data_IF_026194089361
#
_entry.id   IF_026194089361
#
_cell.length_a   1.000
_cell.length_b   1.000
_cell.length_c   1.000
_cell.angle_alpha   90.00
_cell.angle_beta   90.00
_cell.angle_gamma   90.00
#
_symmetry.space_group_name_H-M   'P 1'
#
loop_
_entity.id
_entity.type
_entity.pdbx_description
1 polymer ?
#
# COMPACT_ATOMS: atom_id res chain seq x y z
N UNK A 1 31.40 -7.11 -23.16
CA UNK A 1 30.82 -6.20 -24.37
C UNK A 1 29.67 -5.29 -23.65
N UNK A 2 29.52 -3.92 -23.36
CA UNK A 2 28.97 -3.24 -23.25
C UNK A 2 28.92 -2.12 -21.86
N UNK A 3 30.38 -2.27 -21.43
CA UNK A 3 30.37 -0.75 -20.46
C UNK A 3 30.05 0.19 -20.73
N UNK A 4 29.35 0.96 -21.45
CA UNK A 4 28.66 1.79 -21.96
C UNK A 4 28.30 2.46 -20.78
N UNK A 5 28.84 3.61 -20.08
CA UNK A 5 28.60 4.45 -18.73
C UNK A 5 27.15 4.72 -18.98
N UNK A 6 25.89 4.24 -18.18
CA UNK A 6 24.72 4.60 -18.08
C UNK A 6 24.99 5.50 -17.32
N UNK A 7 25.04 6.91 -17.97
CA UNK A 7 24.35 8.50 -17.60
C UNK A 7 25.43 9.23 -16.96
N UNK A 8 26.82 8.11 -17.22
CA UNK A 8 28.55 8.99 -16.52
C UNK A 8 28.53 9.18 -14.87
N UNK A 9 27.29 8.47 -14.28
CA UNK A 9 27.34 8.41 -12.92
C UNK A 9 28.33 7.91 -11.96
N UNK A 10 28.98 7.94 -10.88
CA UNK A 10 29.90 7.25 -10.24
C UNK A 10 29.19 5.79 -10.03
N UNK A 11 30.40 5.17 -9.62
CA UNK A 11 29.84 3.77 -9.56
C UNK A 11 29.41 3.30 -8.21
N UNK A 12 29.70 3.41 -7.38
CA UNK A 12 28.76 3.46 -5.71
C UNK A 12 27.66 4.36 -5.98
N UNK A 13 27.27 5.26 -6.71
CA UNK A 13 25.69 5.72 -7.01
C UNK A 13 24.45 4.78 -7.76
N UNK A 14 25.40 4.25 -9.21
CA UNK A 14 25.28 2.84 -9.53
C UNK A 14 24.39 2.05 -9.02
N UNK A 15 25.67 1.39 -8.02
CA UNK A 15 25.15 0.24 -7.12
C UNK A 15 24.37 0.49 -6.18
N UNK A 16 24.17 1.28 -5.56
CA UNK A 16 23.23 1.63 -4.58
C UNK A 16 21.87 2.41 -4.95
N UNK A 17 21.57 2.59 -6.07
CA UNK A 17 19.96 2.84 -6.93
C UNK A 17 19.91 1.95 -7.74
N UNK A 18 20.94 1.17 -8.72
CA UNK A 18 19.95 0.33 -9.51
C UNK A 18 20.23 -1.02 -8.79
N UNK A 19 21.76 -1.36 -8.11
CA UNK A 19 21.63 -3.00 -7.63
C UNK A 19 20.95 -3.05 -6.41
N UNK A 20 20.72 -2.31 -5.18
CA UNK A 20 20.14 -2.36 -4.34
C UNK A 20 18.86 -2.40 -4.58
N UNK A 21 18.30 -2.00 -6.13
CA UNK A 21 17.10 -1.57 -6.02
C UNK A 21 16.19 -0.40 -5.73
N UNK A 22 16.60 0.32 -5.24
CA UNK A 22 16.10 1.56 -4.13
C UNK A 22 15.39 2.65 -5.05
N UNK A 23 16.22 2.58 -5.97
CA UNK A 23 15.09 3.17 -7.48
C UNK A 23 13.85 2.91 -7.45
N UNK A 24 13.55 1.66 -7.26
CA UNK A 24 12.09 0.83 -7.72
C UNK A 24 11.69 1.29 -6.27
N UNK A 25 12.06 1.30 -5.36
CA UNK A 25 11.31 1.63 -4.15
C UNK A 25 10.80 2.98 -3.91
N UNK A 26 11.19 3.99 -4.42
CA UNK A 26 11.09 5.18 -4.55
C UNK A 26 9.95 5.80 -5.53
N UNK A 27 10.12 5.13 -6.68
CA UNK A 27 9.29 5.08 -7.81
C UNK A 27 7.57 4.40 -7.19
N UNK A 28 8.26 2.85 -6.36
CA UNK A 28 6.75 2.53 -6.22
C UNK A 28 6.16 2.76 -5.13
N UNK A 29 6.79 3.73 -4.18
CA UNK A 29 6.67 4.68 -3.33
C UNK A 29 6.43 5.69 -3.65
N UNK A 30 6.25 6.56 -4.69
CA UNK A 30 5.77 7.81 -5.19
C UNK A 30 4.74 7.65 -6.34
N UNK A 31 5.20 6.54 -7.02
CA UNK A 31 2.96 5.87 -6.96
C UNK A 31 2.17 5.72 -6.24
N UNK A 32 2.64 5.35 -5.53
CA UNK A 32 1.46 4.47 -4.10
C UNK A 32 0.84 6.01 -3.88
N UNK A 33 1.71 7.21 -3.16
CA UNK A 33 1.15 8.36 -2.61
C UNK A 33 0.30 9.31 -3.86
N UNK A 34 0.24 8.80 -5.41
CA UNK A 34 -0.39 9.12 -6.52
C UNK A 34 -1.70 9.21 -6.09
N UNK A 35 -2.36 8.20 -5.51
CA UNK A 35 -3.95 7.90 -5.12
C UNK A 35 -4.00 8.70 -4.45
N UNK A 36 -3.46 9.13 -3.00
CA UNK A 36 -3.78 9.92 -1.90
C UNK A 36 -3.97 11.32 -2.10
N UNK A 37 -3.31 11.83 -3.36
CA UNK A 37 -2.86 13.08 -3.27
C UNK A 37 -3.67 13.54 -4.60
N UNK A 38 -4.46 12.43 -5.41
CA UNK A 38 -5.77 13.04 -6.45
C UNK A 38 -6.97 12.60 -5.42
N UNK A 39 -6.94 11.67 -4.39
CA UNK A 39 -8.19 12.28 -4.01
C UNK A 39 -8.42 12.89 -3.25
N UNK A 40 -7.37 13.72 -2.58
CA UNK A 40 -7.41 15.01 -1.90
C UNK A 40 -7.26 16.25 -2.86
N UNK A 41 -7.69 16.28 -3.91
CA UNK A 41 -7.93 17.04 -4.99
C UNK A 41 -9.30 17.54 -4.99
N UNK A 42 -8.84 19.23 -4.76
CA UNK A 42 -10.79 19.73 -4.78
C UNK A 42 -11.44 19.82 -5.93
N UNK A 43 -10.43 19.49 -7.10
CA UNK A 43 -11.10 19.33 -8.52
C UNK A 43 -11.37 17.76 -8.93
N UNK A 44 -10.96 16.72 -7.84
CA UNK A 44 -11.19 15.40 -8.34
C UNK A 44 -12.17 15.11 -9.46
N UNK A 45 -14.06 15.85 -9.35
CA UNK A 45 -14.69 15.14 -9.79
C UNK A 45 -14.71 15.63 -11.31
N UNK A 46 -13.97 17.15 -11.60
CA UNK A 46 -13.90 17.73 -12.93
C UNK A 46 -12.95 17.01 -13.81
N UNK A 47 -11.70 16.09 -12.88
CA UNK A 47 -10.63 15.22 -13.54
C UNK A 47 -11.11 14.37 -13.97
N UNK A 48 -12.27 13.80 -13.15
CA UNK A 48 -13.07 12.21 -13.45
C UNK A 48 -13.93 12.53 -14.72
N UNK A 49 -14.46 13.70 -14.93
CA UNK A 49 -15.54 13.93 -16.05
C UNK A 49 -14.77 13.87 -17.31
N UNK A 50 -14.16 12.81 -17.56
CA UNK A 50 -14.02 12.16 -18.97
C UNK A 50 -14.04 10.99 -19.33
N UNK A 51 -14.44 10.48 -20.98
CA UNK A 51 -14.22 9.09 -21.25
C UNK A 51 -13.05 8.20 -20.90
N UNK A 52 -12.18 8.95 -20.99
CA UNK A 52 -10.77 7.94 -20.58
C UNK A 52 -11.20 7.30 -18.64
N UNK A 53 -11.71 8.60 -18.27
CA UNK A 53 -12.06 7.97 -16.45
C UNK A 53 -13.01 7.19 -16.28
N UNK A 54 -13.60 7.03 -17.16
CA UNK A 54 -14.74 6.14 -17.42
C UNK A 54 -14.39 4.74 -17.27
N UNK A 55 -13.59 4.78 -18.84
CA UNK A 55 -12.54 3.57 -19.14
C UNK A 55 -11.73 2.71 -17.74
N UNK A 56 -11.08 3.78 -17.56
CA UNK A 56 -10.75 3.12 -16.17
C UNK A 56 -11.47 2.59 -14.78
N UNK A 57 -12.24 3.53 -14.75
CA UNK A 57 -13.38 2.52 -14.12
C UNK A 57 -14.03 1.56 -14.10
N UNK A 58 -14.76 1.15 -15.47
CA UNK A 58 -14.59 -0.30 -15.99
C UNK A 58 -13.73 -1.42 -16.09
N UNK A 59 -12.79 -1.16 -15.79
CA UNK A 59 -11.16 -1.90 -15.67
C UNK A 59 -11.01 -1.67 -14.09
N UNK A 60 -11.12 -0.91 -13.47
CA UNK A 60 -11.19 -1.25 -11.59
C UNK A 60 -12.29 -2.02 -11.21
N UNK A 61 -13.53 -1.73 -12.18
CA UNK A 61 -14.54 -3.14 -11.88
C UNK A 61 -14.19 -4.49 -12.07
N UNK A 62 -13.84 -4.74 -13.36
CA UNK A 62 -12.98 -6.01 -13.76
C UNK A 62 -12.41 -6.44 -13.22
N UNK A 63 -11.26 -5.61 -12.64
CA UNK A 63 -10.32 -6.27 -11.62
C UNK A 63 -11.28 -6.88 -9.81
N UNK A 64 -12.05 -5.88 -9.77
CA UNK A 64 -12.50 -5.93 -8.14
C UNK A 64 -13.50 -7.52 -8.16
N UNK A 65 -14.44 -7.50 -9.80
CA UNK A 65 -15.02 -8.92 -9.85
C UNK A 65 -13.83 -9.77 -9.96
N UNK A 66 -12.93 -10.28 -10.55
CA UNK A 66 -12.07 -10.74 -10.63
C UNK A 66 -11.38 -11.80 -8.87
N UNK A 67 -11.65 -10.68 -8.02
CA UNK A 67 -11.22 -11.06 -6.31
C UNK A 67 -9.88 -10.64 -6.15
N UNK A 68 -9.12 -10.36 -7.14
CA UNK A 68 -7.63 -10.46 -6.58
C UNK A 68 -7.22 -9.77 -5.72
N UNK A 69 -7.77 -8.37 -5.44
CA UNK A 69 -7.47 -7.43 -4.34
C UNK A 69 -8.31 -7.76 -3.25
N UNK A 70 -9.11 -9.02 -2.78
CA UNK A 70 -9.78 -9.23 -1.64
C UNK A 70 -9.55 -9.19 -0.45
N UNK A 71 -7.92 -9.67 -0.59
CA UNK A 71 -7.49 -10.08 1.09
C UNK A 71 -7.33 -8.67 2.35
N UNK A 72 -7.28 -7.59 1.15
CA UNK A 72 -7.71 -6.36 2.11
C UNK A 72 -8.68 -6.32 2.98
N UNK A 73 -10.16 -6.78 2.24
CA UNK A 73 -11.05 -6.37 3.25
C UNK A 73 -10.81 -7.56 4.54
N UNK A 74 -10.24 -9.25 3.87
CA UNK A 74 -10.06 -10.05 5.76
C UNK A 74 -9.14 -8.97 6.75
N UNK A 75 -7.93 -8.29 6.01
CA UNK A 75 -7.33 -7.67 7.23
C UNK A 75 -8.16 -6.38 7.82
N UNK A 76 -8.90 -5.78 6.79
CA UNK A 76 -9.79 -4.67 7.31
C UNK A 76 -10.85 -5.39 8.38
N UNK A 77 -11.40 -6.59 8.60
CA UNK A 77 -12.53 -7.18 9.42
C UNK A 77 -11.70 -7.44 10.15
N UNK A 78 -10.75 -8.17 10.33
CA UNK A 78 -9.59 -8.45 11.61
C UNK A 78 -8.95 -7.09 12.52
N UNK A 79 -9.04 -6.18 11.93
CA UNK A 79 -8.59 -4.58 12.66
C UNK A 79 -9.62 -4.47 13.06
N UNK A 80 -10.89 -4.33 12.87
CA UNK A 80 -12.18 -3.70 13.37
C UNK A 80 -12.36 -4.34 14.09
N UNK A 81 -12.25 -5.74 14.11
CA UNK A 81 -12.93 -7.00 15.07
C UNK A 81 -11.36 -6.11 16.25
N UNK A 82 -10.03 -6.28 16.32
CA UNK A 82 -9.65 -6.12 17.37
C UNK A 82 -9.26 -4.48 17.90
N UNK A 83 -9.63 -3.43 17.02
CA UNK A 83 -9.92 -2.14 16.85
C UNK A 83 -11.38 -1.97 18.19
N UNK A 84 -12.05 -3.11 17.96
CA UNK A 84 -13.25 -2.83 18.76
C UNK A 84 -14.73 -2.62 18.12
N UNK A 85 -14.05 -1.83 16.79
CA UNK A 85 -15.37 -1.14 15.92
C UNK A 85 -15.96 -1.80 15.31
N UNK A 86 -17.36 -1.39 15.31
CA UNK A 86 -18.50 -1.88 14.48
C UNK A 86 -17.79 -1.45 13.03
N UNK A 87 -17.52 -2.12 12.07
CA UNK A 87 -17.64 -2.08 10.84
C UNK A 87 -18.82 -1.77 9.76
N UNK A 88 -19.24 -0.28 10.09
CA UNK A 88 -20.47 0.50 9.47
C UNK A 88 -19.90 -0.19 7.83
N UNK A 89 -20.17 -0.83 7.20
CA UNK A 89 -19.98 -1.49 6.11
C UNK A 89 -21.47 -0.70 5.50
N UNK A 90 -21.79 -0.37 4.81
CA UNK A 90 -23.24 0.17 4.76
C UNK A 90 -24.29 -0.77 3.46
N UNK A 91 -23.40 -1.73 2.86
CA UNK A 91 -23.81 -2.97 2.66
C UNK A 91 -24.35 -4.06 3.19
N UNK A 92 -25.15 -4.94 3.04
CA UNK A 92 -26.35 -6.02 3.35
C UNK A 92 -24.95 -7.11 2.95
N UNK A 93 -24.91 -8.10 4.11
CA UNK A 93 -24.34 -9.00 4.16
C UNK A 93 -24.67 -9.55 3.15
N UNK A 94 -24.02 -10.46 1.71
CA UNK A 94 -24.51 -10.99 0.58
C UNK A 94 -25.15 -12.71 1.36
N UNK A 95 -26.65 -12.57 0.94
CA UNK A 95 -27.03 -13.86 1.25
C UNK A 95 -26.93 -14.97 0.29
N UNK A 96 -26.79 -15.90 0.85
CA UNK A 96 -26.56 -17.05 0.20
C UNK A 96 -25.67 -17.66 -1.30
N UNK A 97 -25.66 -17.81 -1.92
CA UNK A 97 -25.18 -18.21 -3.20
C UNK A 97 -23.73 -17.24 -3.55
N UNK A 98 -24.09 -15.81 -2.95
CA UNK A 98 -23.17 -14.85 -3.13
C UNK A 98 -22.35 -14.89 -2.22
N UNK A 99 -22.66 -14.87 -1.15
CA UNK A 99 -21.91 -15.26 0.36
C UNK A 99 -20.30 -16.21 0.03
N UNK A 100 -20.64 -17.71 -0.13
CA UNK A 100 -19.79 -18.21 -1.06
C UNK A 100 -19.14 -17.53 -2.26
N UNK A 101 -19.53 -17.56 -3.01
CA UNK A 101 -19.02 -16.16 -4.18
C UNK A 101 -17.71 -15.19 -3.67
N UNK A 102 -18.16 -14.64 -2.77
CA UNK A 102 -17.23 -13.82 -1.75
C UNK A 102 -16.61 -14.82 -1.27
N UNK A 103 -16.77 -15.27 -0.52
CA UNK A 103 -15.64 -16.14 0.23
C UNK A 103 -14.39 -16.97 -0.35
N UNK A 104 -14.80 -17.45 -1.70
CA UNK A 104 -13.90 -18.03 -2.83
C UNK A 104 -13.22 -17.32 -2.92
N UNK A 105 -13.51 -16.32 -3.36
CA UNK A 105 -12.56 -15.20 -4.00
C UNK A 105 -11.49 -14.61 -2.63
N UNK A 106 -12.05 -14.17 -1.76
CA UNK A 106 -11.25 -13.92 -0.69
C UNK A 106 -10.07 -15.09 -0.29
N UNK A 107 -10.69 -16.01 -0.35
CA UNK A 107 -9.39 -17.08 0.16
C UNK A 107 -8.20 -17.58 -1.31
N UNK A 108 -8.84 -17.07 -2.93
CA UNK A 108 -8.14 -16.98 -3.72
C UNK A 108 -7.65 -16.08 -3.32
N UNK A 109 -7.32 -15.10 -3.85
CA UNK A 109 -6.98 -13.82 -3.10
C UNK A 109 -5.59 -13.27 -1.74
N UNK A 110 -5.94 -14.67 -0.97
CA UNK A 110 -5.15 -15.05 0.07
C UNK A 110 -4.15 -15.65 0.16
N UNK A 111 -4.49 -16.89 -0.96
CA UNK A 111 -3.90 -17.85 -1.29
C UNK A 111 -2.85 -17.31 -2.48
N UNK A 112 -3.04 -16.54 -3.28
CA UNK A 112 -1.75 -15.43 -4.05
C UNK A 112 -1.18 -15.18 -3.48
N UNK A 113 -1.33 -14.02 -2.11
CA UNK A 113 -0.81 -13.66 -1.18
C UNK A 113 0.27 -14.50 -0.70
N UNK A 114 -0.37 -15.29 -0.20
CA UNK A 114 0.75 -16.36 0.62
C UNK A 114 1.76 -16.79 -0.25
N UNK A 115 1.15 -17.00 -1.53
CA UNK A 115 2.17 -17.94 -2.30
C UNK A 115 3.32 -17.37 -2.84
N UNK A 116 3.04 -15.81 -3.01
CA UNK A 116 3.57 -14.82 -3.20
C UNK A 116 4.55 -14.85 -2.54
N UNK A 117 4.54 -14.65 -1.54
CA UNK A 117 5.05 -14.19 -0.24
C UNK A 117 6.32 -15.78 0.62
N UNK A 118 5.39 -16.92 -0.17
CA UNK A 118 6.72 -17.95 0.27
C UNK A 118 7.67 -17.84 -0.66
N UNK A 119 7.15 -17.44 -2.35
CA UNK A 119 8.33 -17.64 -3.11
C UNK A 119 9.31 -16.61 -2.97
N UNK A 120 8.95 -15.33 -2.59
CA UNK A 120 9.90 -14.40 -2.16
C UNK A 120 10.85 -14.86 -0.87
N UNK A 121 10.27 -15.23 0.09
CA UNK A 121 10.60 -16.15 0.97
C UNK A 121 11.86 -17.10 0.57
N UNK A 122 11.56 -18.20 -0.73
CA UNK A 122 12.31 -19.03 -1.17
C UNK A 122 13.54 -18.13 -1.92
N UNK A 123 12.88 -17.25 -2.83
CA UNK A 123 14.17 -16.67 -3.33
C UNK A 123 15.05 -15.99 -2.46
N UNK A 124 14.99 -15.46 -1.19
CA UNK A 124 15.92 -14.31 -0.55
C UNK A 124 16.81 -16.02 0.39
N UNK A 125 16.15 -16.80 0.49
CA UNK A 125 16.74 -17.78 0.87
C UNK A 125 18.27 -18.70 -0.11
N UNK A 126 17.72 -19.11 -1.29
CA UNK A 126 18.73 -19.12 -2.39
C UNK A 126 19.52 -18.25 -2.83
N UNK A 127 19.49 -17.15 -2.42
CA UNK A 127 20.16 -15.99 -2.94
C UNK A 127 20.29 -15.14 -3.91
N UNK A 128 18.81 -15.20 -4.63
CA UNK A 128 18.90 -14.66 -5.70
C UNK A 128 18.31 -13.38 -5.37
N UNK A 129 18.13 -13.01 -4.87
CA UNK A 129 18.18 -11.16 -4.38
C UNK A 129 19.16 -10.44 -4.49
N UNK A 130 18.94 -9.35 -4.83
CA UNK A 130 20.11 -8.23 -4.65
C UNK A 130 21.21 -8.10 -3.46
N UNK A 131 20.82 -8.56 -2.79
CA UNK A 131 21.54 -8.22 -0.92
C UNK A 131 22.72 -8.33 -1.28
N UNK A 132 23.70 -7.95 -0.68
CA UNK A 132 24.56 -7.74 0.01
C UNK A 132 25.60 -9.23 0.26
N UNK A 133 26.42 -9.36 -1.22
CA UNK A 133 26.98 -10.48 -1.20
C UNK A 133 27.79 -10.75 0.60
N UNK A 134 27.47 -12.17 1.21
CA UNK A 134 28.36 -12.14 2.42
C UNK A 134 27.24 -12.12 3.67
N UNK A 135 25.79 -11.39 3.53
CA UNK A 135 24.92 -11.57 4.40
C UNK A 135 24.47 -13.41 5.06
N UNK A 136 24.55 -13.34 5.88
CA UNK A 136 23.38 -14.81 6.18
C UNK A 136 21.90 -14.81 6.06
N UNK A 137 21.30 -15.49 5.07
CA UNK A 137 19.92 -15.62 4.79
C UNK A 137 18.66 -14.89 6.12
N UNK A 138 19.02 -15.74 6.95
CA UNK A 138 18.02 -15.24 8.18
C UNK A 138 18.35 -13.84 8.94
N UNK A 139 19.62 -13.39 8.44
CA UNK A 139 19.38 -11.74 8.53
C UNK A 139 18.89 -10.64 7.64
N UNK A 140 18.84 -11.30 6.48
CA UNK A 140 18.27 -11.07 4.98
C UNK A 140 17.00 -11.06 4.91
N UNK A 141 16.65 -12.20 5.72
CA UNK A 141 14.82 -12.07 6.46
C UNK A 141 14.53 -11.37 7.01
N UNK A 142 15.35 -11.51 8.39
CA UNK A 142 14.66 -9.78 9.34
C UNK A 142 15.36 -8.86 8.41
N UNK A 143 16.18 -8.65 8.16
CA UNK A 143 15.85 -6.95 7.50
C UNK A 143 14.33 -6.98 6.27
N UNK A 144 14.01 -8.10 5.50
CA UNK A 144 13.34 -7.94 4.93
C UNK A 144 12.27 -7.40 5.31
N UNK A 145 11.72 -8.30 6.53
CA UNK A 145 10.44 -7.49 7.04
C UNK A 145 10.57 -6.81 8.42
N UNK A 146 11.66 -5.92 8.15
CA UNK A 146 11.76 -4.72 9.03
C UNK A 146 11.22 -3.66 8.22
N UNK A 147 12.11 -3.50 6.49
CA UNK A 147 11.94 -2.76 5.48
C UNK A 147 10.30 -2.91 4.97
N UNK A 148 9.40 -3.97 4.75
CA UNK A 148 8.37 -4.56 5.06
C UNK A 148 7.53 -3.47 5.40
N UNK A 149 7.68 -3.57 6.77
CA UNK A 149 7.14 -3.52 7.72
C UNK A 149 6.76 -1.86 7.72
N UNK A 150 7.63 -0.90 7.27
CA UNK A 150 8.08 0.55 7.50
C UNK A 150 7.48 0.67 5.96
N UNK A 151 7.94 -0.01 4.77
CA UNK A 151 6.74 0.66 3.62
C UNK A 151 5.74 0.53 3.75
N UNK A 152 4.84 -0.58 4.30
CA UNK A 152 3.75 -0.89 4.49
C UNK A 152 2.77 0.10 5.08
N UNK A 153 3.30 0.75 6.34
CA UNK A 153 3.24 1.95 7.53
C UNK A 153 3.58 3.07 6.63
N UNK A 154 4.52 3.20 6.01
CA UNK A 154 4.91 4.89 5.18
C UNK A 154 3.38 4.86 4.15
N UNK A 155 3.03 3.78 3.59
CA UNK A 155 2.08 4.09 2.50
C UNK A 155 0.53 4.16 3.28
N UNK A 156 0.06 2.89 4.23
CA UNK A 156 -0.97 3.34 4.91
C UNK A 156 -1.15 4.39 5.59
N UNK A 157 -0.16 4.85 6.86
CA UNK A 157 0.32 6.34 7.01
C UNK A 157 -0.89 7.08 6.21
N UNK A 158 0.09 7.56 5.29
CA UNK A 158 -0.41 8.90 4.04
C UNK A 158 -2.03 8.27 3.96
N UNK A 159 -2.64 7.04 3.71
CA UNK A 159 -3.86 7.14 3.33
C UNK A 159 -5.12 7.13 4.92
N UNK A 160 -4.17 7.27 6.28
CA UNK A 160 -5.05 7.31 7.29
C UNK A 160 -5.09 8.87 7.54
N UNK A 161 -3.96 9.36 7.14
CA UNK A 161 -3.32 11.03 7.56
C UNK A 161 -4.64 11.89 6.45
N UNK A 162 -4.85 11.88 5.19
CA UNK A 162 -6.07 11.67 4.78
C UNK A 162 -7.49 11.21 5.13
N UNK A 163 -7.51 10.46 5.49
CA UNK A 163 -8.97 10.46 6.58
C UNK A 163 -9.20 10.72 7.70
N UNK A 164 -8.43 11.02 8.10
CA UNK A 164 -7.87 12.30 9.49
C UNK A 164 -8.32 13.31 9.12
N UNK A 165 -7.61 14.13 7.76
CA UNK A 165 -7.96 15.38 7.41
C UNK A 165 -9.47 15.96 7.41
N UNK A 166 -10.57 14.98 7.54
CA UNK A 166 -11.85 15.06 6.77
C UNK A 166 -12.52 14.69 7.84
N UNK A 167 -12.01 14.53 9.39
CA UNK A 167 -12.57 14.47 10.58
C UNK A 167 -12.31 15.56 11.43
N UNK A 168 -13.65 16.45 11.92
CA UNK A 168 -13.71 17.33 12.79
C UNK A 168 -12.95 17.00 13.86
N UNK A 169 -12.59 18.18 14.65
CA UNK A 169 -11.53 18.18 15.56
C UNK A 169 -11.70 17.51 17.26
N UNK A 170 -13.24 17.18 17.06
CA UNK A 170 -14.21 16.87 18.11
C UNK A 170 -13.85 15.22 17.88
N UNK A 171 -14.27 14.99 16.84
CA UNK A 171 -14.55 13.65 16.57
C UNK A 171 -12.68 12.80 16.49
N UNK A 172 -12.07 13.23 16.40
CA UNK A 172 -10.38 12.87 16.42
C UNK A 172 -10.29 12.40 17.88
N UNK A 173 -10.35 10.87 18.03
CA UNK A 173 -10.72 10.33 19.33
C UNK A 173 -9.32 10.59 19.85
N UNK A 174 -9.57 9.54 21.36
CA UNK A 174 -8.99 9.62 22.45
C UNK A 174 -7.50 9.55 22.54
N UNK A 175 -6.62 9.34 21.51
CA UNK A 175 -5.68 8.85 21.63
C UNK A 175 -4.51 10.00 21.35
N UNK A 176 -3.30 9.48 22.91
CA UNK A 176 -2.42 10.94 22.85
C UNK A 176 -1.63 11.09 21.82
N UNK A 177 -1.41 10.11 20.99
CA UNK A 177 -0.08 10.18 19.86
C UNK A 177 -0.39 10.16 18.56
N UNK A 178 -2.45 9.76 18.56
CA UNK A 178 -2.76 9.95 17.09
C UNK A 178 -3.14 11.94 16.91
N UNK A 179 -3.32 12.36 18.52
CA UNK A 179 -3.61 13.78 18.62
C UNK A 179 -2.64 14.94 18.40
N UNK A 180 -1.13 14.39 18.95
CA UNK A 180 -0.54 14.86 18.44
C UNK A 180 0.38 14.82 16.88
N UNK A 181 0.41 13.57 16.71
CA UNK A 181 0.71 13.92 15.18
C UNK A 181 -0.60 14.29 14.60
N UNK A 182 -1.77 14.56 14.39
CA UNK A 182 -2.62 15.07 13.89
C UNK A 182 -2.32 16.77 14.10
N UNK A 183 -2.02 17.19 15.57
CA UNK A 183 -1.99 18.29 15.60
C UNK A 183 -0.53 19.18 15.00
N UNK A 184 0.54 18.29 14.93
CA UNK A 184 1.85 18.61 14.11
C UNK A 184 1.35 18.51 12.49
N UNK A 185 0.91 18.04 12.18
CA UNK A 185 0.18 17.67 10.57
C UNK A 185 -0.31 18.69 9.99
N UNK A 186 -1.18 18.96 10.83
CA UNK A 186 -2.58 20.07 10.69
C UNK A 186 -1.77 21.40 11.73
N UNK A 187 -0.43 21.71 11.93
CA UNK A 187 -0.22 23.17 12.40
C UNK A 187 0.34 24.07 11.16
N UNK A 188 -0.66 25.02 11.27
CA UNK A 188 -0.31 25.80 9.92
C UNK A 188 -1.74 25.93 9.21
N UNK A 189 -2.18 26.60 8.80
CA UNK A 189 -3.92 27.39 8.18
C UNK A 189 -3.51 26.42 6.98
N UNK A 190 -3.38 24.83 7.11
CA UNK A 190 -4.21 23.86 5.88
C UNK A 190 -4.18 24.14 4.82
N UNK A 191 -3.25 24.99 4.19
CA UNK A 191 -3.66 25.82 2.69
C UNK A 191 -2.69 24.70 1.74
N UNK A 192 -1.99 23.69 2.28
CA UNK A 192 -0.77 22.93 1.25
C UNK A 192 -1.31 21.46 1.26
N UNK A 193 -3.40 21.42 1.10
CA UNK A 193 -3.70 20.22 1.04
C UNK A 193 -4.93 20.32 -0.20
#
# INVERSE_FOLDING_TARGET
AGDVSLWGFPQGLKDAFFGVGLAMIFFAAMIGQLNSQVNASVCMPDCCNNYFSIFTMWVAMAIEFTGLLHSSYLIAMLVNKLAGAESKSKEDPPTGGAMLFYWGRCLMSLAILCFCGAVTINALFTGQTTIWEGIPPILSFIIFLILMSIVGMLAGMQIAFFACAKLRKEERGSSRFAKLTADLLFKGDGNNL
#
